data_IF_369737082421
#
_entry.id   IF_369737082421
#
_cell.length_a   1.000
_cell.length_b   1.000
_cell.length_c   1.000
_cell.angle_alpha   90.00
_cell.angle_beta   90.00
_cell.angle_gamma   90.00
#
_symmetry.space_group_name_H-M   'P 1'
#
loop_
_entity.id
_entity.type
_entity.pdbx_description
1 polymer ?
#
# COMPACT_ATOMS: atom_id res chain seq x y z
N UNK A 1 2.43 -49.38 33.45
CA UNK A 1 2.10 -48.83 32.51
C UNK A 1 1.71 -47.35 33.44
N UNK A 2 2.78 -46.26 32.48
CA UNK A 2 2.94 -44.94 32.78
C UNK A 2 1.94 -44.34 32.23
N UNK A 3 1.58 -43.84 33.33
CA UNK A 3 0.42 -41.93 32.60
C UNK A 3 1.40 -40.88 32.33
N UNK A 4 1.90 -41.02 31.19
CA UNK A 4 2.76 -39.52 30.64
C UNK A 4 1.64 -38.41 31.03
N UNK A 5 1.97 -37.42 31.86
CA UNK A 5 1.09 -35.75 32.60
C UNK A 5 1.78 -35.57 31.68
N UNK A 6 1.01 -34.72 30.50
CA UNK A 6 1.59 -33.79 29.69
C UNK A 6 1.38 -32.55 30.48
N UNK A 7 2.59 -31.85 31.00
CA UNK A 7 2.81 -30.75 31.30
C UNK A 7 2.48 -29.28 30.48
N UNK A 8 1.54 -29.18 30.07
CA UNK A 8 0.93 -27.74 28.78
C UNK A 8 1.86 -26.62 29.60
N UNK A 9 3.29 -26.62 28.79
CA UNK A 9 4.08 -25.33 29.31
C UNK A 9 3.39 -23.98 28.46
N UNK A 10 2.66 -23.27 29.21
CA UNK A 10 1.97 -22.17 29.32
C UNK A 10 2.79 -20.66 28.88
N UNK A 11 4.20 -21.25 28.31
CA UNK A 11 4.85 -20.10 27.53
C UNK A 11 3.77 -18.86 26.73
N UNK A 12 3.89 -17.88 28.08
CA UNK A 12 3.08 -16.36 27.70
C UNK A 12 4.17 -15.68 26.45
N UNK A 13 3.51 -15.67 25.23
CA UNK A 13 4.14 -15.20 24.69
C UNK A 13 3.38 -13.77 24.44
N UNK A 14 4.98 -12.41 24.93
CA UNK A 14 4.93 -11.71 25.05
C UNK A 14 4.92 -10.93 23.92
N UNK A 15 3.87 -10.39 23.40
CA UNK A 15 3.53 -9.90 21.65
C UNK A 15 4.37 -8.58 21.58
N UNK A 16 6.03 -9.20 21.85
CA UNK A 16 6.36 -8.19 20.57
C UNK A 16 5.86 -7.97 19.33
N UNK A 17 5.34 -6.26 19.64
CA UNK A 17 4.85 -6.10 18.23
C UNK A 17 6.12 -6.50 16.85
N UNK A 18 6.38 -7.31 16.04
CA UNK A 18 7.48 -7.58 15.06
C UNK A 18 7.57 -6.00 13.91
N UNK A 19 8.16 -5.38 14.04
CA UNK A 19 8.30 -4.16 13.00
C UNK A 19 7.85 -5.31 11.86
N UNK A 20 7.46 -4.73 10.83
CA UNK A 20 7.00 -5.82 9.74
C UNK A 20 8.08 -5.54 8.70
N UNK A 21 8.66 -6.65 8.06
CA UNK A 21 9.35 -6.60 6.76
C UNK A 21 8.75 -5.56 5.64
N UNK A 22 9.75 -5.16 5.07
CA UNK A 22 9.68 -4.83 3.32
C UNK A 22 8.68 -5.40 2.74
N UNK A 23 8.10 -6.64 2.60
CA UNK A 23 7.98 -7.80 1.80
C UNK A 23 6.28 -7.59 2.58
N UNK A 24 6.20 -7.83 3.76
CA UNK A 24 5.00 -7.00 4.59
C UNK A 24 4.41 -5.69 3.92
N UNK A 25 5.22 -4.85 4.60
CA UNK A 25 4.86 -3.82 3.96
C UNK A 25 4.57 -3.62 2.02
N UNK A 26 5.05 -4.57 1.55
CA UNK A 26 4.56 -4.37 -0.03
C UNK A 26 3.49 -4.63 -0.20
N UNK A 27 2.65 -5.92 0.75
CA UNK A 27 2.05 -6.47 0.32
C UNK A 27 0.36 -5.80 0.51
N UNK A 28 0.53 -4.62 2.12
CA UNK A 28 -0.08 -3.86 2.27
C UNK A 28 -0.52 -2.52 1.60
N UNK A 29 0.84 -2.41 0.53
CA UNK A 29 0.71 -1.19 -0.40
C UNK A 29 -0.14 -2.10 -1.71
N UNK A 30 -0.03 -3.12 -1.71
CA UNK A 30 -0.96 -4.00 -2.87
C UNK A 30 -1.86 -3.68 -2.18
N UNK A 31 -2.54 -4.31 -1.43
CA UNK A 31 -3.84 -3.96 -0.74
C UNK A 31 -4.52 -2.73 -0.83
N UNK A 32 -3.74 -1.39 -0.67
CA UNK A 32 -4.16 0.30 -0.75
C UNK A 32 -4.13 0.31 -2.54
N UNK A 33 -3.58 -0.03 -3.11
CA UNK A 33 -3.85 0.07 -4.86
C UNK A 33 -5.06 -0.81 -4.59
N UNK A 34 -5.20 -2.33 -4.82
CA UNK A 34 -6.27 -2.85 -4.96
C UNK A 34 -7.64 -1.99 -4.24
N UNK A 35 -7.63 -1.31 -2.87
CA UNK A 35 -8.77 -0.96 -2.80
C UNK A 35 -9.17 0.32 -3.08
N UNK A 36 -8.43 1.52 -4.11
CA UNK A 36 -8.49 2.39 -4.72
C UNK A 36 -9.48 2.13 -6.34
N UNK A 37 -8.20 0.76 -6.81
CA UNK A 37 -9.00 0.24 -7.90
C UNK A 37 -10.36 0.30 -7.81
N UNK A 38 -10.73 -0.42 -6.62
CA UNK A 38 -12.43 -0.76 -6.52
C UNK A 38 -12.84 0.29 -6.35
N UNK A 39 -12.53 1.68 -5.46
CA UNK A 39 -13.12 2.55 -5.88
C UNK A 39 -13.15 3.77 -6.93
N UNK A 40 -12.18 3.15 -8.12
CA UNK A 40 -12.35 3.87 -8.88
C UNK A 40 -13.10 3.44 -10.21
N UNK A 41 -13.01 1.95 -10.02
CA UNK A 41 -13.78 0.96 -11.24
C UNK A 41 -15.63 1.77 -10.43
N UNK A 42 -15.68 1.77 -9.53
CA UNK A 42 -17.18 2.22 -9.09
C UNK A 42 -17.95 4.00 -9.05
N UNK A 43 -16.48 4.18 -9.60
CA UNK A 43 -16.70 6.15 -9.78
C UNK A 43 -18.23 6.46 -10.71
N UNK A 44 -19.10 6.85 -10.62
CA UNK A 44 -20.35 7.23 -11.45
C UNK A 44 -19.95 8.13 -12.31
N UNK A 45 -18.27 9.00 -12.12
CA UNK A 45 -17.85 9.78 -13.50
C UNK A 45 -16.46 9.74 -13.79
N UNK A 46 -16.47 9.44 -14.79
CA UNK A 46 -14.76 9.47 -14.96
C UNK A 46 -14.17 8.18 -14.20
N UNK A 47 -15.02 7.22 -14.84
CA UNK A 47 -14.18 5.66 -13.95
C UNK A 47 -13.27 5.72 -14.98
N UNK A 48 -12.76 5.86 -15.99
CA UNK A 48 -11.56 5.47 -16.55
C UNK A 48 -10.61 5.87 -16.30
N UNK A 49 -10.54 7.64 -16.54
CA UNK A 49 -10.10 8.10 -15.90
C UNK A 49 -8.97 7.61 -14.62
N UNK A 50 -10.03 7.57 -13.31
CA UNK A 50 -9.46 7.18 -12.16
C UNK A 50 -9.00 5.68 -12.64
N UNK A 51 -9.49 5.03 -13.04
CA UNK A 51 -9.06 3.58 -13.22
C UNK A 51 -7.64 3.79 -14.04
N UNK A 52 -7.75 4.35 -14.94
CA UNK A 52 -6.49 4.67 -15.87
C UNK A 52 -5.49 5.07 -14.37
N UNK A 53 -5.44 6.44 -13.56
CA UNK A 53 -4.45 6.61 -12.98
C UNK A 53 -4.21 5.69 -11.85
N UNK A 54 -4.78 4.63 -11.34
CA UNK A 54 -4.76 4.04 -10.19
C UNK A 54 -3.71 2.65 -10.92
N UNK A 55 -4.03 2.42 -12.49
CA UNK A 55 -3.34 1.48 -13.09
C UNK A 55 -2.44 1.94 -13.45
N UNK A 56 -1.60 3.12 -13.75
CA UNK A 56 -0.56 4.51 -14.22
C UNK A 56 0.34 4.09 -12.31
N UNK A 57 0.03 3.95 -11.73
CA UNK A 57 -0.01 4.08 -10.11
C UNK A 57 0.72 2.56 -10.38
N UNK A 58 -0.24 1.91 -9.90
CA UNK A 58 0.33 0.19 -9.56
C UNK A 58 1.71 0.16 -10.95
N UNK A 59 1.64 0.42 -11.93
CA UNK A 59 3.13 -0.03 -12.63
C UNK A 59 3.96 1.08 -12.24
N UNK A 60 3.80 1.78 -11.63
CA UNK A 60 4.73 2.75 -11.42
C UNK A 60 5.49 1.85 -10.07
N UNK A 61 4.63 1.38 -8.96
CA UNK A 61 5.02 0.87 -7.69
C UNK A 61 5.87 -0.52 -8.50
N UNK A 62 5.11 -1.29 -8.88
CA UNK A 62 5.87 -2.42 -9.39
C UNK A 62 7.30 -2.27 -9.70
N UNK A 63 7.32 -1.69 -10.47
CA UNK A 63 8.99 -1.06 -10.49
C UNK A 63 10.08 -1.17 -9.54
N UNK A 64 9.66 -0.79 -8.42
CA UNK A 64 10.29 -0.40 -7.07
C UNK A 64 10.87 -1.68 -6.66
N UNK A 65 12.32 -1.94 -6.79
CA UNK A 65 12.88 -2.99 -5.68
C UNK A 65 12.66 -3.32 -4.63
N UNK A 66 11.97 -4.15 -4.01
CA UNK A 66 11.78 -4.26 -2.56
C UNK A 66 13.23 -4.97 -1.63
N UNK A 67 13.69 -3.54 -0.79
CA UNK A 67 14.73 -3.88 -0.28
C UNK A 67 14.73 -2.66 1.22
N UNK A 68 16.00 -3.22 2.28
CA UNK A 68 15.97 -2.23 2.88
C UNK A 68 15.03 -2.17 3.99
N UNK A 69 14.43 -1.40 4.78
CA UNK A 69 13.57 -1.19 6.03
C UNK A 69 12.39 -0.94 5.08
N UNK A 70 11.13 -1.46 6.06
CA UNK A 70 9.71 -0.70 5.12
C UNK A 70 9.70 0.71 4.96
N UNK A 71 10.36 1.57 5.77
CA UNK A 71 10.81 3.06 5.80
C UNK A 71 11.21 3.44 4.26
N UNK A 72 12.62 2.77 4.07
CA UNK A 72 13.17 3.05 3.23
C UNK A 72 12.34 2.60 1.57
N UNK A 73 11.79 1.52 1.79
CA UNK A 73 11.17 0.96 0.65
C UNK A 73 9.89 1.96 0.37
N UNK A 74 9.11 2.12 1.32
CA UNK A 74 7.94 3.39 1.33
C UNK A 74 8.17 4.32 0.89
N UNK A 75 9.26 5.36 0.80
CA UNK A 75 10.47 6.32 0.85
C UNK A 75 10.25 6.32 -0.67
N UNK A 76 10.75 5.41 -1.59
CA UNK A 76 11.34 4.81 -2.71
C UNK A 76 9.95 4.60 -3.48
N UNK A 77 8.79 4.32 -3.02
CA UNK A 77 7.55 3.73 -3.64
C UNK A 77 6.71 5.53 -3.75
N UNK A 78 6.69 6.29 -2.60
CA UNK A 78 6.14 7.56 -2.24
C UNK A 78 6.88 9.04 -3.67
N UNK A 79 8.35 8.67 -3.64
CA UNK A 79 8.67 9.49 -4.32
C UNK A 79 8.77 9.21 -6.07
N UNK A 80 8.39 7.95 -6.48
CA UNK A 80 7.96 7.05 -7.39
C UNK A 80 6.60 7.63 -8.01
N UNK A 81 5.73 7.96 -7.35
CA UNK A 81 3.97 8.20 -7.32
C UNK A 81 4.03 9.57 -7.25
N UNK A 82 4.81 10.24 -6.37
CA UNK A 82 4.83 11.62 -6.78
C UNK A 82 5.35 12.22 -7.60
N UNK A 83 6.15 11.83 -8.71
CA UNK A 83 6.85 11.68 -9.87
C UNK A 83 5.71 11.94 -10.48
N UNK A 84 5.14 10.84 -10.47
CA UNK A 84 4.18 10.25 -11.93
C UNK A 84 2.79 11.33 -11.66
N UNK A 85 2.56 11.25 -10.40
CA UNK A 85 1.24 12.55 -10.01
C UNK A 85 1.72 13.80 -10.53
N UNK A 86 3.05 14.47 -10.33
CA UNK A 86 3.49 15.53 -11.08
C UNK A 86 3.36 15.54 -12.38
N UNK A 87 4.20 14.98 -12.72
CA UNK A 87 4.07 14.33 -14.57
C UNK A 87 2.34 13.82 -15.62
N UNK A 88 1.71 13.46 -14.22
CA UNK A 88 0.51 12.75 -15.16
C UNK A 88 -0.52 14.10 -15.41
N UNK A 89 -0.91 13.77 -16.66
CA UNK A 89 -2.20 14.64 -17.54
C UNK A 89 -2.84 13.70 -18.58
N UNK A 90 -4.38 14.38 -17.98
CA UNK A 90 -5.63 13.31 -18.46
C UNK A 90 -6.07 14.23 -19.52
N UNK A 91 -6.65 13.63 -20.56
CA UNK A 91 -7.07 15.16 -21.37
C UNK A 91 -8.45 14.74 -21.14
N UNK A 92 -8.64 13.84 -20.70
CA UNK A 92 -10.33 13.54 -20.88
C UNK A 92 -10.73 14.42 -19.35
N UNK A 93 -10.26 14.17 -18.22
CA UNK A 93 -10.47 15.28 -16.83
C UNK A 93 -11.32 15.74 -16.53
N UNK A 94 -12.55 15.87 -17.54
CA UNK A 94 -13.60 17.07 -17.10
C UNK A 94 -13.92 16.84 -15.78
N UNK A 95 -14.30 16.06 -14.82
CA UNK A 95 -14.97 16.29 -13.30
C UNK A 95 -14.15 15.66 -12.68
N UNK A 96 -13.12 14.63 -12.84
CA UNK A 96 -12.24 13.95 -12.00
C UNK A 96 -10.86 14.34 -12.30
N UNK A 97 -9.54 14.69 -11.75
CA UNK A 97 -8.26 14.63 -12.02
C UNK A 97 -7.56 13.11 -11.34
N UNK A 98 -6.80 12.78 -12.44
CA UNK A 98 -6.31 10.99 -11.86
C UNK A 98 -5.50 11.54 -11.31
N UNK A 99 -4.96 12.51 -11.12
CA UNK A 99 -3.79 13.26 -10.35
C UNK A 99 -4.35 13.26 -8.92
N UNK A 100 -5.69 13.18 -8.51
CA UNK A 100 -6.04 12.96 -6.91
C UNK A 100 -6.31 11.44 -6.64
N UNK A 101 -6.47 10.79 -7.72
CA UNK A 101 -6.65 9.22 -7.21
C UNK A 101 -4.80 8.52 -6.88
N UNK A 102 -4.08 9.13 -7.33
CA UNK A 102 -2.34 9.01 -7.47
C UNK A 102 -1.96 9.65 -5.95
N UNK A 103 -2.39 10.78 -5.88
CA UNK A 103 -2.81 11.71 -4.46
C UNK A 103 -3.04 10.51 -3.19
N UNK A 104 -4.24 10.23 -3.63
CA UNK A 104 -4.89 9.51 -2.08
C UNK A 104 -4.14 8.10 -1.86
N UNK A 105 -3.58 7.46 -3.09
CA UNK A 105 -2.87 5.73 -2.63
C UNK A 105 -1.66 6.49 -2.22
N UNK A 106 -0.92 7.87 -2.47
CA UNK A 106 0.22 8.43 -1.85
C UNK A 106 -0.41 8.52 0.10
N UNK A 107 -1.54 8.84 0.33
CA UNK A 107 -1.56 9.33 1.48
C UNK A 107 -1.73 8.47 2.20
N UNK A 108 -2.27 7.22 1.85
CA UNK A 108 -2.82 6.06 2.16
C UNK A 108 -1.77 5.34 2.39
N UNK A 109 -0.41 4.99 1.69
CA UNK A 109 0.94 4.89 2.33
C UNK A 109 1.61 5.27 3.11
N UNK A 110 1.39 6.91 3.23
CA UNK A 110 1.90 7.45 4.49
C UNK A 110 1.01 7.17 5.41
N UNK A 111 -0.17 7.09 5.38
CA UNK A 111 -0.83 6.76 6.85
C UNK A 111 -0.32 4.57 7.00
N UNK A 112 -0.17 4.31 6.52
CA UNK A 112 0.17 2.97 6.35
C UNK A 112 1.76 2.82 7.08
N UNK A 113 2.20 3.50 6.83
CA UNK A 113 3.80 4.32 7.48
C UNK A 113 3.82 4.51 8.45
N UNK A 114 2.81 5.47 9.16
CA UNK A 114 2.77 5.79 10.42
C UNK A 114 2.36 5.11 11.73
N UNK A 115 1.08 3.77 10.97
CA UNK A 115 0.88 2.97 11.60
C UNK A 115 1.91 1.97 12.33
N UNK A 116 2.83 1.88 11.68
CA UNK A 116 4.53 1.06 12.04
C UNK A 116 5.40 1.67 12.36
N UNK A 117 5.50 3.11 12.55
CA UNK A 117 6.25 3.44 13.58
C UNK A 117 5.36 4.22 14.90
N UNK A 118 4.38 3.37 15.88
CA UNK A 118 3.46 3.68 16.41
C UNK A 118 3.59 2.31 17.11
#
# INVERSE_FOLDING_TARGET
MRVRSYHFDAGATSGAMMVPSAEEFRDRIVAIIADRQAAASASPYDWKVCVGAVSAARDEFEKVVVAGTPHDYAADVIARLERLRDAYYDPDGEYTSGRSDIGTVIERIRKALRSIGQ
#
